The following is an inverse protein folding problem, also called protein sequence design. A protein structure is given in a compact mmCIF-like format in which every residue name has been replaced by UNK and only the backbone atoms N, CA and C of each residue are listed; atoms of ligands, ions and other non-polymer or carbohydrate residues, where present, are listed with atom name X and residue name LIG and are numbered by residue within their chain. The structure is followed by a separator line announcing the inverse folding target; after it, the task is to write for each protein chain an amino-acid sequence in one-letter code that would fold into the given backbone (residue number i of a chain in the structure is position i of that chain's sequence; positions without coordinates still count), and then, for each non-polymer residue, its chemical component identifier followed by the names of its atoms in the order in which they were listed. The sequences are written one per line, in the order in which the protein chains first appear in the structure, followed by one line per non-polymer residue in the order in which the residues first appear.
data_IF_957977660219
#
_entry.id   IF_957977660219
#
_cell.length_a   1.000
_cell.length_b   1.000
_cell.length_c   1.000
_cell.angle_alpha   90.00
_cell.angle_beta   90.00
_cell.angle_gamma   90.00
#
_symmetry.space_group_name_H-M   'P 1'
#
loop_
_entity.id
_entity.type
_entity.pdbx_description
1 polymer ?
#
# COMPACT_ATOMS: atom_id res chain seq x y z
N UNK A 1 8.83 -11.76 -4.67
CA UNK A 1 9.86 -10.46 -4.56
C UNK A 1 10.21 -9.38 -5.21
N UNK A 2 10.38 -9.72 -6.53
CA UNK A 2 10.32 -8.66 -7.68
C UNK A 2 9.25 -7.86 -7.98
N UNK A 3 8.44 -8.17 -8.00
CA UNK A 3 6.96 -7.10 -8.31
C UNK A 3 6.97 -6.53 -7.06
N UNK A 4 6.76 -6.83 -5.35
CA UNK A 4 6.90 -5.39 -4.81
C UNK A 4 8.04 -4.58 -4.86
N UNK A 5 9.67 -4.90 -5.23
CA UNK A 5 10.19 -3.74 -5.18
C UNK A 5 9.67 -2.81 -6.25
N UNK A 6 9.47 -3.42 -7.52
CA UNK A 6 8.94 -2.72 -8.53
C UNK A 6 7.72 -1.78 -8.42
N UNK A 7 6.78 -2.29 -7.66
CA UNK A 7 5.48 -1.17 -7.18
C UNK A 7 6.46 -0.50 -6.17
N UNK A 8 6.95 -1.41 -5.24
CA UNK A 8 7.77 0.40 -4.34
C UNK A 8 8.49 1.37 -5.01
N UNK A 9 9.23 1.23 -6.45
CA UNK A 9 9.60 2.04 -6.91
C UNK A 9 8.52 3.15 -7.47
N UNK A 10 7.68 2.35 -8.37
CA UNK A 10 6.46 2.63 -9.15
C UNK A 10 5.89 4.13 -7.97
N UNK A 11 5.47 3.64 -6.75
CA UNK A 11 4.99 4.25 -5.83
C UNK A 11 5.71 5.49 -5.51
N UNK A 12 7.36 5.23 -5.28
CA UNK A 12 8.00 6.35 -4.92
C UNK A 12 8.46 7.11 -5.73
N UNK A 13 7.73 6.93 -7.22
CA UNK A 13 7.84 7.77 -8.48
C UNK A 13 6.50 8.68 -8.63
N UNK A 14 5.16 7.84 -7.78
CA UNK A 14 3.80 7.99 -7.69
C UNK A 14 3.32 7.69 -9.38
N UNK A 15 4.30 7.02 -10.09
CA UNK A 15 3.45 6.20 -10.53
C UNK A 15 2.48 4.93 -10.55
N UNK A 16 1.55 5.15 -11.67
CA UNK A 16 0.42 4.07 -10.98
C UNK A 16 0.83 2.62 -11.51
N UNK A 17 0.34 1.50 -10.81
CA UNK A 17 0.37 -0.09 -11.40
C UNK A 17 -0.28 0.09 -12.24
N UNK A 18 0.05 -1.06 -13.47
CA UNK A 18 -0.73 -1.61 -14.55
C UNK A 18 -1.92 -2.49 -13.69
N UNK A 19 -2.87 -2.89 -14.47
CA UNK A 19 -3.75 -3.61 -13.69
C UNK A 19 -3.50 -5.00 -13.84
N UNK A 20 -2.58 -5.73 -14.55
CA UNK A 20 -1.78 -6.88 -14.24
C UNK A 20 -0.94 -7.00 -13.31
N UNK A 21 -0.55 -5.80 -12.53
CA UNK A 21 0.67 -5.73 -11.81
C UNK A 21 -0.29 -5.58 -10.41
N UNK A 22 -1.87 -4.78 -10.27
CA UNK A 22 -2.25 -4.47 -9.36
C UNK A 22 -3.27 -6.11 -8.92
N UNK A 23 -3.46 -6.56 -9.71
CA UNK A 23 -3.92 -8.03 -10.07
C UNK A 23 -2.84 -9.39 -9.25
N UNK A 24 -2.14 -9.36 -9.51
CA UNK A 24 -0.74 -10.11 -9.12
C UNK A 24 -0.59 -9.74 -7.34
N UNK A 25 -0.75 -8.43 -7.29
CA UNK A 25 -0.55 -8.17 -5.60
C UNK A 25 -1.54 -9.20 -4.80
N UNK A 26 -2.91 -8.72 -5.88
CA UNK A 26 -4.22 -9.74 -4.76
C UNK A 26 -4.12 -11.11 -4.78
N UNK A 27 -3.28 -11.82 -5.74
CA UNK A 27 -3.18 -13.00 -5.99
C UNK A 27 -1.81 -13.74 -4.87
N UNK A 28 -0.97 -13.28 -4.50
CA UNK A 28 -0.20 -12.97 -3.50
C UNK A 28 -0.24 -13.95 -2.43
N UNK A 29 0.45 -15.17 -2.47
CA UNK A 29 -0.06 -16.20 -0.91
C UNK A 29 0.05 -15.90 0.21
N UNK A 30 -0.72 -15.85 1.16
CA UNK A 30 -0.62 -15.71 2.49
C UNK A 30 0.04 -15.99 3.42
N UNK A 31 1.35 -16.31 2.83
CA UNK A 31 2.80 -16.55 3.84
C UNK A 31 3.97 -15.30 3.36
N UNK A 32 3.30 -14.96 2.20
CA UNK A 32 4.19 -13.50 1.19
C UNK A 32 3.50 -12.10 1.67
N UNK A 33 2.23 -12.27 3.02
CA UNK A 33 1.41 -11.43 3.51
C UNK A 33 2.42 -10.25 3.73
N UNK A 34 3.07 -10.50 5.09
CA UNK A 34 3.92 -9.73 5.68
C UNK A 34 5.32 -8.67 5.23
N UNK A 35 5.23 -9.40 3.48
CA UNK A 35 6.38 -8.34 2.60
C UNK A 35 5.36 -7.53 1.83
N UNK A 36 4.43 -8.04 1.55
CA UNK A 36 3.33 -6.46 0.85
C UNK A 36 2.97 -5.65 2.05
N UNK A 37 2.73 -5.83 3.48
CA UNK A 37 2.55 -4.87 3.71
C UNK A 37 3.78 -4.22 4.38
N UNK A 38 5.38 -4.96 4.23
CA UNK A 38 5.95 -4.15 4.35
C UNK A 38 6.40 -3.11 2.78
N UNK A 39 6.40 -3.69 1.61
CA UNK A 39 6.73 -3.20 0.78
C UNK A 39 6.01 -1.47 0.56
N UNK A 40 4.21 -1.66 1.35
CA UNK A 40 3.36 -0.32 0.98
C UNK A 40 3.95 0.02 2.62
N UNK A 41 4.52 -0.34 3.50
CA UNK A 41 5.28 0.62 4.12
C UNK A 41 6.45 1.51 4.25
N UNK A 42 6.85 0.89 3.12
CA UNK A 42 8.37 1.98 2.54
C UNK A 42 7.25 3.04 1.67
N UNK A 43 6.71 2.98 1.00
CA UNK A 43 5.77 4.05 0.28
C UNK A 43 5.23 5.08 1.05
N UNK A 44 4.55 4.45 2.12
CA UNK A 44 3.58 5.24 2.85
C UNK A 44 4.49 6.02 4.23
N UNK A 45 6.01 5.92 4.37
CA UNK A 45 6.39 6.30 5.33
C UNK A 45 7.18 7.40 4.28
N UNK A 46 7.39 7.20 2.94
CA UNK A 46 7.69 8.12 2.26
C UNK A 46 7.16 9.54 2.06
N UNK A 47 6.12 9.06 2.13
CA UNK A 47 4.53 10.33 1.85
C UNK A 47 4.55 10.83 2.84
N UNK A 48 4.04 10.12 4.17
CA UNK A 48 3.05 10.58 4.51
C UNK A 48 4.29 10.22 6.06
N UNK A 49 5.06 9.82 6.43
CA UNK A 49 5.97 9.38 7.53
C UNK A 49 5.52 8.81 8.72
N UNK A 50 5.46 8.79 9.53
CA UNK A 50 4.80 8.14 10.88
C UNK A 50 3.17 8.98 11.36
N UNK A 51 3.10 10.18 10.75
CA UNK A 51 1.81 10.45 10.77
C UNK A 51 0.33 10.33 10.83
N UNK A 52 -0.39 9.89 11.86
CA UNK A 52 -1.27 9.02 11.48
C UNK A 52 -3.09 10.25 11.93
N UNK A 53 -4.03 9.91 10.53
CA UNK A 53 -5.04 10.96 10.40
C UNK A 53 -6.32 10.22 11.66
N UNK A 54 -6.63 10.92 12.57
CA UNK A 54 -7.78 10.88 13.05
C UNK A 54 -8.90 11.55 12.38
N UNK A 55 -10.21 10.62 12.19
CA UNK A 55 -11.02 11.03 11.62
C UNK A 55 -12.35 10.68 12.35
N UNK A 56 -13.02 11.64 13.17
CA UNK A 56 -13.92 11.36 14.19
C UNK A 56 -15.40 11.15 13.25
N UNK A 57 -16.35 10.29 13.62
CA UNK A 57 -17.55 10.32 12.55
C UNK A 57 -18.73 10.32 13.75
N UNK A 58 -20.08 11.80 13.37
CA UNK A 58 -20.64 11.38 13.99
C UNK A 58 -21.71 10.64 13.56
N UNK A 59 -22.43 9.62 13.97
CA UNK A 59 -23.66 9.70 13.78
C UNK A 59 -24.88 10.66 13.87
N UNK A 60 -24.87 11.50 13.47
CA UNK A 60 -26.33 12.30 13.44
C UNK A 60 -27.78 11.13 13.02
N UNK A 61 -27.81 10.27 13.98
CA UNK A 61 -29.09 9.62 14.35
C UNK A 61 -29.75 10.01 15.45
N UNK A 62 -30.96 10.98 15.46
CA UNK A 62 -32.21 10.89 16.15
C UNK A 62 -32.66 9.82 17.48
#
# INVERSE_FOLDING_TARGET
MDLLNTLVDKGLRRELPSREEALAVLATPDDELLDVVAAAGKVRRQWFGRRVKLNYLVNLKS
#
